data_IF_494074022751
#
_entry.id   IF_494074022751
#
_cell.length_a   1.000
_cell.length_b   1.000
_cell.length_c   1.000
_cell.angle_alpha   90.00
_cell.angle_beta   90.00
_cell.angle_gamma   90.00
#
_symmetry.space_group_name_H-M   'P 1'
#
loop_
_entity.id
_entity.type
_entity.pdbx_description
1 polymer ?
#
# COMPACT_ATOMS: atom_id res chain seq x y z
N UNK A 1 25.53 45.79 -4.54
CA UNK A 1 24.99 44.34 -5.57
C UNK A 1 24.92 42.99 -4.35
N UNK A 2 25.32 43.32 -3.16
CA UNK A 2 24.33 42.38 -1.95
C UNK A 2 23.12 42.72 -1.61
N UNK A 3 22.57 43.63 -1.24
CA UNK A 3 21.09 43.55 -1.64
C UNK A 3 20.15 43.65 -2.57
N UNK A 4 20.63 43.34 -4.18
CA UNK A 4 19.90 43.02 -5.52
C UNK A 4 20.03 41.58 -5.00
N UNK A 5 21.10 40.92 -4.65
CA UNK A 5 20.70 39.58 -4.39
C UNK A 5 19.91 39.21 -3.26
N UNK A 6 20.21 39.45 -2.42
CA UNK A 6 18.97 39.24 -1.01
C UNK A 6 17.62 39.65 -1.48
N UNK A 7 17.48 40.50 -2.47
CA UNK A 7 15.76 40.64 -2.83
C UNK A 7 15.39 39.58 -3.89
N UNK A 8 16.38 39.67 -4.91
CA UNK A 8 15.87 38.65 -5.97
C UNK A 8 15.88 36.84 -4.88
N UNK A 9 16.47 36.52 -4.04
CA UNK A 9 16.61 35.61 -3.11
C UNK A 9 15.25 34.98 -2.44
N UNK A 10 15.02 36.80 -1.87
CA UNK A 10 13.03 36.54 -1.41
C UNK A 10 12.43 36.16 -2.29
N UNK A 11 12.31 37.56 -3.43
CA UNK A 11 11.33 37.04 -4.32
C UNK A 11 11.28 35.49 -4.95
N UNK A 12 12.37 35.07 -5.35
CA UNK A 12 12.02 33.48 -5.55
C UNK A 12 11.51 32.33 -4.36
N UNK A 13 11.36 32.78 -2.81
CA UNK A 13 11.21 32.08 -2.24
C UNK A 13 9.04 32.47 -1.71
N UNK A 14 9.17 33.38 -2.08
CA UNK A 14 7.41 34.41 -2.36
C UNK A 14 7.08 33.65 -3.59
N UNK A 15 7.48 33.43 -5.01
CA UNK A 15 6.81 32.83 -5.73
C UNK A 15 6.96 31.28 -5.57
N UNK A 16 7.87 30.61 -4.68
CA UNK A 16 7.53 29.57 -4.97
C UNK A 16 5.89 28.59 -3.57
N UNK A 17 5.42 29.20 -3.42
CA UNK A 17 4.26 28.81 -2.69
C UNK A 17 3.12 28.96 -3.40
N UNK A 18 2.93 27.80 -3.23
CA UNK A 18 1.55 27.06 -4.16
C UNK A 18 0.40 26.29 -3.02
N UNK A 19 -0.75 26.56 -3.21
CA UNK A 19 -1.66 25.67 -2.45
C UNK A 19 -2.18 24.27 -2.91
N UNK A 20 -1.74 24.57 -4.05
CA UNK A 20 -1.97 22.70 -4.75
C UNK A 20 -0.27 22.02 -4.70
N UNK A 21 -0.76 21.09 -3.65
CA UNK A 21 -0.10 19.99 -3.26
C UNK A 21 -0.51 18.60 -4.09
N UNK A 22 -0.85 18.75 -4.60
CA UNK A 22 -1.87 17.45 -5.58
C UNK A 22 -0.35 16.52 -5.74
N UNK A 23 0.22 17.31 -6.58
CA UNK A 23 1.51 16.77 -7.47
C UNK A 23 2.36 15.86 -6.36
N UNK A 24 2.36 16.47 -5.51
CA UNK A 24 3.11 16.33 -4.50
C UNK A 24 2.91 14.72 -3.46
N UNK A 25 1.70 14.53 -4.19
CA UNK A 25 1.21 12.48 -3.63
C UNK A 25 0.76 12.02 -4.80
N UNK A 26 1.49 12.30 -5.74
CA UNK A 26 1.51 11.09 -7.07
C UNK A 26 2.47 9.88 -6.73
N UNK A 27 1.91 8.92 -6.87
CA UNK A 27 2.61 7.89 -6.39
C UNK A 27 2.74 7.26 -7.56
N UNK A 28 4.01 7.21 -8.68
CA UNK A 28 4.90 6.95 -9.37
C UNK A 28 5.31 5.60 -9.81
N UNK A 29 5.08 5.26 -8.11
CA UNK A 29 5.45 3.37 -7.78
C UNK A 29 4.28 2.65 -8.22
N UNK A 30 3.35 3.14 -7.89
CA UNK A 30 1.84 2.57 -8.06
C UNK A 30 1.17 2.40 -9.07
N UNK A 31 0.74 1.69 -10.04
CA UNK A 31 0.53 1.41 -11.60
C UNK A 31 -1.02 2.19 -11.21
N UNK A 32 -1.79 2.82 -11.86
CA UNK A 32 -2.72 3.58 -12.28
C UNK A 32 -3.87 2.54 -12.69
N UNK A 33 -3.27 2.15 -13.54
CA UNK A 33 -3.53 0.70 -14.21
C UNK A 33 -3.31 -0.57 -14.37
N UNK A 34 -3.86 -1.69 -14.04
CA UNK A 34 -3.31 -2.54 -14.36
C UNK A 34 -4.56 -4.02 -14.73
N UNK A 35 -3.50 -4.95 -15.62
CA UNK A 35 -4.58 -6.28 -16.01
C UNK A 35 -5.45 -7.00 -15.38
N UNK A 36 -6.40 -6.60 -15.49
CA UNK A 36 -7.22 -7.72 -15.03
C UNK A 36 -6.86 -8.77 -14.62
N UNK A 37 -6.71 -9.67 -15.59
CA UNK A 37 -5.80 -11.26 -15.90
C UNK A 37 -5.07 -11.44 -14.60
N UNK A 38 -4.07 -9.85 -13.84
CA UNK A 38 -3.39 -10.41 -12.93
C UNK A 38 -3.90 -10.42 -11.59
N UNK A 39 -4.90 -8.79 -11.57
CA UNK A 39 -5.27 -8.95 -10.26
C UNK A 39 -6.02 -9.98 -9.58
N UNK A 40 -7.20 -11.15 -10.48
CA UNK A 40 -7.63 -12.36 -10.49
C UNK A 40 -6.80 -13.83 -10.14
N UNK A 41 -5.49 -13.77 -11.17
CA UNK A 41 -4.66 -14.74 -10.56
C UNK A 41 -4.49 -14.64 -9.39
N UNK A 42 -3.75 -13.07 -8.85
CA UNK A 42 -3.30 -12.95 -7.25
C UNK A 42 -4.42 -12.99 -6.59
N UNK A 43 -5.94 -12.45 -6.49
CA UNK A 43 -6.94 -12.91 -5.85
C UNK A 43 -6.92 -14.53 -5.53
N UNK A 44 -6.97 -15.01 -6.85
CA UNK A 44 -6.92 -16.81 -6.57
C UNK A 44 -6.14 -17.29 -6.14
N UNK A 45 -5.11 -16.70 -5.61
CA UNK A 45 -3.56 -17.84 -4.94
C UNK A 45 -3.95 -16.77 -3.47
N UNK A 46 -3.71 -16.06 -3.59
CA UNK A 46 -4.11 -15.28 -2.03
C UNK A 46 -5.63 -16.20 -1.71
N UNK A 47 -6.83 -16.61 -1.73
CA UNK A 47 -7.51 -16.98 -1.44
C UNK A 47 -7.31 -18.20 -1.26
N UNK A 48 -6.65 -19.06 -2.06
CA UNK A 48 -6.39 -20.35 -1.84
C UNK A 48 -4.83 -20.77 -0.51
N UNK A 49 -4.51 -19.78 -0.47
CA UNK A 49 -3.12 -19.85 0.71
C UNK A 49 -3.78 -19.39 1.92
N UNK A 50 -5.01 -18.68 1.65
CA UNK A 50 -5.79 -18.48 3.26
C UNK A 50 -6.87 -19.60 3.71
N UNK A 51 -7.59 -20.17 2.63
CA UNK A 51 -8.08 -20.95 2.74
C UNK A 51 -7.10 -23.08 3.25
N UNK A 52 -6.32 -22.73 2.83
CA UNK A 52 -5.44 -24.04 3.23
C UNK A 52 -4.52 -23.62 4.35
N UNK A 53 -4.38 -22.25 4.88
CA UNK A 53 -3.54 -22.09 5.95
C UNK A 53 -3.83 -22.67 7.16
N UNK A 54 -3.07 -23.29 8.02
CA UNK A 54 -3.16 -23.48 9.16
C UNK A 54 -2.77 -23.29 10.08
N UNK A 55 -2.70 -21.77 9.93
CA UNK A 55 -2.30 -20.79 11.01
C UNK A 55 -3.42 -20.17 11.53
N UNK A 56 -4.16 -20.72 13.03
CA UNK A 56 -5.19 -20.46 13.83
C UNK A 56 -5.57 -18.45 13.62
N UNK A 57 -4.09 -17.82 13.61
CA UNK A 57 -4.51 -16.49 13.62
C UNK A 57 -4.75 -16.05 12.09
N UNK A 58 -4.28 -16.67 10.85
CA UNK A 58 -5.00 -16.62 9.89
C UNK A 58 -5.93 -17.45 8.95
N UNK A 59 -6.48 -18.38 9.20
CA UNK A 59 -7.19 -18.91 9.07
C UNK A 59 -8.55 -20.22 10.35
N UNK A 60 -8.71 -19.19 11.22
CA UNK A 60 -10.07 -20.37 12.19
C UNK A 60 -10.67 -21.05 11.49
N UNK A 61 -11.32 -20.47 10.50
CA UNK A 61 -12.60 -20.73 9.97
C UNK A 61 -12.38 -22.84 9.48
N UNK A 62 -11.52 -23.42 9.23
CA UNK A 62 -11.14 -25.18 8.97
C UNK A 62 -11.11 -25.52 10.23
N UNK A 63 -11.12 -24.87 11.95
CA UNK A 63 -11.03 -25.34 13.08
C UNK A 63 -12.67 -25.61 13.24
N UNK A 64 -13.43 -24.20 13.05
CA UNK A 64 -14.85 -24.25 13.24
C UNK A 64 -15.88 -24.85 12.53
N UNK A 65 -14.98 -25.05 11.28
CA UNK A 65 -15.96 -25.72 10.68
C UNK A 65 -15.68 -27.66 10.85
N UNK A 66 -14.69 -27.54 11.99
CA UNK A 66 -14.39 -29.01 12.17
C UNK A 66 -13.75 -30.07 10.94
N UNK A 67 -13.65 -29.28 9.42
CA UNK A 67 -12.78 -30.00 8.95
C UNK A 67 -11.19 -30.41 9.75
N UNK A 68 -10.77 -29.38 10.61
CA UNK A 68 -9.58 -29.99 11.43
C UNK A 68 -9.93 -30.13 12.84
N UNK A 69 -8.87 -31.06 13.89
CA UNK A 69 -8.78 -30.35 15.04
C UNK A 69 -7.27 -30.16 15.71
N UNK A 70 -7.26 -29.11 16.53
CA UNK A 70 -5.89 -29.87 17.11
C UNK A 70 -5.42 -30.70 18.89
N UNK A 71 -4.44 -31.56 18.21
CA UNK A 71 -3.89 -31.74 19.19
C UNK A 71 -2.79 -31.18 20.25
N UNK A 72 -3.04 -31.25 21.82
CA UNK A 72 -2.04 -30.41 22.50
C UNK A 72 -0.94 -31.92 22.43
N UNK A 73 -0.19 -31.63 23.23
CA UNK A 73 0.49 -32.81 23.69
C UNK A 73 1.83 -32.31 25.12
N UNK A 74 1.54 -33.47 25.96
CA UNK A 74 1.72 -33.00 26.89
C UNK A 74 3.09 -33.81 27.70
#
# INVERSE_FOLDING_TARGET
>A
MKKIFTAAAAALVIASCTSDLSSLNVNSKAPEQVPAGALIANATVSLTDYMTSVNVNLNNFILWSQHWTQTTYT
#
